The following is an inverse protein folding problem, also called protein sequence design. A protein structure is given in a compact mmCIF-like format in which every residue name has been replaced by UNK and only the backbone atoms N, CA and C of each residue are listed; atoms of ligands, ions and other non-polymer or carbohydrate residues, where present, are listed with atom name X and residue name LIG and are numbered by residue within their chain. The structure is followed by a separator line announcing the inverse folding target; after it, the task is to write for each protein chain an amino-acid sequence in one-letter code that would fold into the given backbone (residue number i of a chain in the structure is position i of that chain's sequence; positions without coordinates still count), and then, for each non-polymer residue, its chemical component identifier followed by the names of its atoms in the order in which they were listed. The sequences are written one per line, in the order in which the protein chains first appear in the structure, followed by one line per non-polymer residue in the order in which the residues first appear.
data_IF_586213653559
#
_entry.id   IF_586213653559
#
_cell.length_a   1.000
_cell.length_b   1.000
_cell.length_c   1.000
_cell.angle_alpha   90.00
_cell.angle_beta   90.00
_cell.angle_gamma   90.00
#
_symmetry.space_group_name_H-M   'P 1'
#
loop_
_entity.id
_entity.type
_entity.pdbx_description
1 polymer ?
#
# COMPACT_ATOMS: atom_id res chain seq x y z
N UNK A 1 -36.34 -23.80 -23.04
CA UNK A 1 -35.11 -22.60 -23.47
C UNK A 1 -36.18 -20.98 -23.00
N UNK A 2 -36.98 -21.37 -21.55
CA UNK A 2 -38.65 -20.80 -21.71
C UNK A 2 -38.21 -19.61 -20.90
N UNK A 3 -36.87 -19.50 -19.81
CA UNK A 3 -36.36 -18.61 -18.63
C UNK A 3 -36.28 -17.68 -19.16
N UNK A 4 -35.50 -17.56 -20.27
CA UNK A 4 -34.68 -16.35 -20.61
C UNK A 4 -36.20 -15.32 -21.33
N UNK A 5 -36.99 -15.88 -21.78
CA UNK A 5 -37.91 -15.23 -22.90
C UNK A 5 -38.90 -14.21 -22.37
N UNK A 6 -39.55 -14.87 -20.93
CA UNK A 6 -40.03 -13.93 -19.58
C UNK A 6 -39.61 -12.89 -19.16
N UNK A 7 -38.61 -12.50 -19.41
CA UNK A 7 -37.89 -11.59 -18.50
C UNK A 7 -37.06 -10.58 -19.38
N UNK A 8 -37.17 -10.52 -20.36
CA UNK A 8 -36.78 -9.66 -21.61
C UNK A 8 -37.79 -8.25 -22.39
N UNK A 9 -38.99 -8.41 -21.97
CA UNK A 9 -39.91 -7.38 -22.00
C UNK A 9 -40.78 -6.66 -21.04
N UNK A 10 -40.29 -6.40 -19.77
CA UNK A 10 -40.70 -5.23 -18.89
C UNK A 10 -40.07 -4.21 -18.34
N UNK A 11 -40.02 -3.34 -19.55
CA UNK A 11 -39.46 -1.66 -18.94
C UNK A 11 -39.21 -1.37 -20.87
N UNK A 12 -39.96 -0.98 -21.51
CA UNK A 12 -40.04 -0.01 -22.25
C UNK A 12 -41.08 0.85 -22.45
N UNK A 13 -40.76 2.66 -22.47
CA UNK A 13 -42.19 2.90 -22.60
C UNK A 13 -42.67 3.56 -20.95
N UNK A 14 -42.66 4.85 -21.10
CA UNK A 14 -42.16 6.29 -21.30
C UNK A 14 -42.40 7.12 -20.14
N UNK A 15 -41.51 8.13 -20.16
CA UNK A 15 -41.66 9.66 -20.30
C UNK A 15 -40.11 10.53 -20.19
N UNK A 16 -40.49 11.83 -21.14
CA UNK A 16 -39.65 12.59 -21.93
C UNK A 16 -39.29 13.64 -20.65
N UNK A 17 -38.83 14.97 -21.95
CA UNK A 17 -37.10 15.69 -21.07
C UNK A 17 -37.46 16.56 -20.66
N UNK A 18 -36.20 16.37 -19.52
CA UNK A 18 -36.38 17.91 -18.27
C UNK A 18 -35.29 18.11 -18.14
N UNK A 19 -34.40 19.09 -18.53
CA UNK A 19 -32.96 19.63 -18.57
C UNK A 19 -32.93 20.15 -17.13
N UNK A 20 -32.05 19.52 -16.18
CA UNK A 20 -31.54 20.00 -14.75
C UNK A 20 -30.32 19.15 -14.60
N UNK A 21 -29.03 19.45 -15.32
CA UNK A 21 -27.74 20.03 -14.96
C UNK A 21 -27.06 19.48 -13.72
N UNK A 22 -25.90 18.73 -13.89
CA UNK A 22 -25.50 17.88 -13.03
C UNK A 22 -24.93 16.54 -13.52
N UNK A 23 -24.28 16.24 -14.02
CA UNK A 23 -23.55 14.78 -14.23
C UNK A 23 -22.62 15.11 -12.97
N UNK A 24 -23.15 13.67 -12.07
CA UNK A 24 -21.85 13.53 -10.70
C UNK A 24 -21.51 12.63 -11.14
N UNK A 25 -20.55 12.72 -12.01
CA UNK A 25 -19.00 12.15 -12.59
C UNK A 25 -18.71 12.19 -10.98
N UNK A 26 -18.80 11.45 -10.63
CA UNK A 26 -17.43 11.15 -9.04
C UNK A 26 -16.48 11.20 -9.82
N UNK A 27 -15.72 12.50 -9.88
CA UNK A 27 -14.44 12.71 -10.11
C UNK A 27 -13.42 11.48 -9.81
N UNK A 28 -13.25 10.67 -10.64
CA UNK A 28 -12.29 9.72 -10.27
C UNK A 28 -10.88 10.12 -10.47
N UNK A 29 -10.65 11.07 -11.01
CA UNK A 29 -9.44 12.50 -10.07
C UNK A 29 -9.61 13.03 -9.13
N UNK A 30 -10.72 13.19 -8.56
CA UNK A 30 -10.69 13.83 -7.51
C UNK A 30 -9.85 13.59 -6.51
N UNK A 31 -9.33 12.25 -6.50
CA UNK A 31 -8.11 11.66 -5.28
C UNK A 31 -7.05 12.21 -5.40
N UNK A 32 -6.82 13.36 -6.49
CA UNK A 32 -5.82 13.72 -7.10
C UNK A 32 -5.93 14.89 -7.04
N UNK A 33 -6.64 15.56 -6.81
CA UNK A 33 -6.83 17.15 -6.41
C UNK A 33 -6.39 17.28 -4.57
N UNK A 34 -5.20 16.84 -4.51
CA UNK A 34 -4.57 17.28 -3.06
C UNK A 34 -3.97 18.54 -3.92
N UNK A 35 -3.09 19.71 -3.03
CA UNK A 35 -2.24 20.48 -3.73
C UNK A 35 -1.55 20.75 -4.53
N UNK A 36 -1.80 20.27 -5.73
CA UNK A 36 -0.28 19.80 -6.86
C UNK A 36 0.14 21.06 -6.67
N UNK A 37 -0.10 22.05 -6.63
CA UNK A 37 0.81 23.69 -6.47
C UNK A 37 2.10 23.05 -5.27
N UNK A 38 1.63 22.34 -4.42
CA UNK A 38 2.83 22.31 -2.99
C UNK A 38 3.46 21.03 -3.06
N UNK A 39 3.01 20.02 -4.19
CA UNK A 39 3.70 19.06 -4.27
C UNK A 39 4.97 19.12 -5.41
N UNK A 40 4.21 19.79 -6.41
CA UNK A 40 5.48 20.66 -7.47
C UNK A 40 6.19 21.32 -7.18
N UNK A 41 6.14 22.21 -6.07
CA UNK A 41 7.04 23.10 -5.46
C UNK A 41 8.14 22.06 -4.90
N UNK A 42 7.69 21.08 -3.99
CA UNK A 42 8.41 20.15 -2.73
C UNK A 42 9.08 19.02 -3.83
N UNK A 43 8.57 19.32 -5.08
CA UNK A 43 9.17 18.67 -6.26
C UNK A 43 10.48 19.30 -6.68
N UNK A 44 10.26 20.06 -6.91
CA UNK A 44 11.66 21.24 -7.34
C UNK A 44 12.22 21.25 -6.33
N UNK A 45 12.01 21.69 -5.22
CA UNK A 45 12.82 21.50 -4.03
C UNK A 45 13.82 20.71 -3.82
N UNK A 46 13.40 19.19 -3.95
CA UNK A 46 14.17 18.13 -4.04
C UNK A 46 14.82 18.12 -5.34
N UNK A 47 14.59 18.45 -6.61
CA UNK A 47 15.54 17.99 -7.60
C UNK A 47 16.13 19.17 -7.41
N UNK A 48 16.52 20.38 -7.05
CA UNK A 48 17.45 21.53 -7.06
C UNK A 48 18.39 21.35 -5.68
N UNK A 49 17.97 20.61 -5.20
CA UNK A 49 19.18 20.42 -3.74
C UNK A 49 20.40 19.48 -4.51
N UNK A 50 21.49 19.75 -4.21
CA UNK A 50 22.69 19.33 -4.67
C UNK A 50 22.92 18.21 -3.98
N UNK A 51 22.73 18.10 -2.53
CA UNK A 51 22.89 17.42 -1.04
C UNK A 51 22.77 15.51 -1.56
N UNK A 52 23.49 14.48 -1.18
CA UNK A 52 23.65 13.33 -1.41
C UNK A 52 22.88 12.55 -0.32
N UNK A 53 22.59 13.31 0.98
CA UNK A 53 22.15 12.90 2.16
C UNK A 53 20.61 12.47 2.05
N UNK A 54 20.34 11.50 2.73
CA UNK A 54 18.86 11.57 2.95
C UNK A 54 18.12 12.54 3.60
N UNK A 55 18.91 13.01 4.51
CA UNK A 55 18.89 14.02 5.49
C UNK A 55 17.56 15.38 4.69
N UNK A 56 17.90 15.09 3.56
CA UNK A 56 17.16 15.84 2.67
C UNK A 56 15.70 16.07 2.49
N UNK A 57 15.28 14.76 2.61
CA UNK A 57 13.87 14.09 2.42
C UNK A 57 13.04 14.87 3.57
N UNK A 58 13.94 14.97 4.63
CA UNK A 58 13.09 15.75 6.19
C UNK A 58 12.58 16.91 5.52
N UNK A 59 13.27 17.76 4.58
CA UNK A 59 12.55 19.47 4.64
C UNK A 59 11.39 18.97 3.04
N UNK A 60 11.16 17.77 2.70
CA UNK A 60 10.36 17.43 1.99
C UNK A 60 9.64 16.61 2.05
N UNK A 61 8.39 16.93 3.03
CA UNK A 61 7.56 15.99 3.50
C UNK A 61 6.65 14.69 2.29
N UNK A 62 6.39 15.48 1.27
CA UNK A 62 5.57 14.19 0.09
C UNK A 62 6.51 13.71 -0.34
N UNK A 63 7.81 14.14 -0.74
CA UNK A 63 8.92 13.07 -1.25
C UNK A 63 9.27 11.81 -0.24
N UNK A 64 9.20 12.32 0.82
CA UNK A 64 9.59 11.54 2.15
C UNK A 64 8.94 10.40 2.34
N UNK A 65 7.38 10.53 2.35
CA UNK A 65 6.14 9.44 2.27
C UNK A 65 6.68 9.06 1.09
N UNK A 66 6.56 9.63 -0.27
CA UNK A 66 7.02 8.58 -1.38
C UNK A 66 7.71 7.55 -1.31
N UNK A 67 8.85 8.28 -1.29
CA UNK A 67 10.49 7.51 -0.94
C UNK A 67 10.33 6.02 0.22
N UNK A 68 9.61 6.39 1.38
CA UNK A 68 9.45 5.31 2.32
C UNK A 68 8.38 4.04 1.51
N UNK A 69 7.10 4.75 1.02
CA UNK A 69 6.27 3.48 0.41
C UNK A 69 6.68 2.48 -0.95
N UNK A 70 7.95 3.65 -1.94
CA UNK A 70 8.40 3.45 -2.81
C UNK A 70 9.82 2.51 -2.22
N UNK A 71 10.50 2.88 -1.75
CA UNK A 71 11.82 2.28 -1.77
C UNK A 71 12.25 1.27 -0.48
N UNK A 72 11.43 1.65 0.81
CA UNK A 72 12.01 0.78 1.89
C UNK A 72 10.64 -0.73 2.16
N UNK A 73 9.75 -1.00 0.61
CA UNK A 73 9.18 -2.20 1.56
C UNK A 73 10.67 -3.05 0.33
N UNK A 74 11.42 -3.69 1.26
CA UNK A 74 12.34 -4.86 1.23
C UNK A 74 11.71 -5.90 -0.09
N UNK A 75 12.11 -6.41 -1.00
CA UNK A 75 11.90 -7.36 -1.38
C UNK A 75 11.44 -8.32 -0.67
N UNK A 76 9.86 -9.13 -0.68
CA UNK A 76 9.46 -9.48 0.93
C UNK A 76 10.02 -10.67 0.90
N UNK A 77 10.37 -11.80 0.27
CA UNK A 77 11.22 -12.70 -0.13
C UNK A 77 11.92 -12.77 0.64
N UNK A 78 13.10 -12.21 0.20
CA UNK A 78 14.67 -11.77 0.51
C UNK A 78 14.25 -11.87 2.40
N UNK A 79 13.55 -10.83 2.88
CA UNK A 79 13.70 -10.16 4.37
C UNK A 79 12.87 -11.54 4.90
N UNK A 80 11.73 -12.62 4.11
CA UNK A 80 11.13 -13.71 5.28
C UNK A 80 12.22 -14.67 4.91
N UNK A 81 13.13 -14.59 3.74
CA UNK A 81 14.23 -15.71 3.53
C UNK A 81 15.00 -15.89 4.95
N UNK A 82 15.76 -14.36 5.49
CA UNK A 82 16.84 -14.21 6.21
C UNK A 82 15.92 -14.41 7.44
N UNK A 83 14.33 -14.41 7.83
CA UNK A 83 13.78 -14.60 8.76
C UNK A 83 13.51 -16.45 8.92
N UNK A 84 13.49 -17.15 7.81
CA UNK A 84 13.00 -18.19 8.03
C UNK A 84 14.76 -19.32 7.89
N UNK A 85 15.44 -18.74 7.37
CA UNK A 85 17.02 -19.14 7.90
C UNK A 85 17.24 -19.36 8.91
N UNK A 86 17.05 -18.11 9.79
CA UNK A 86 17.17 -17.96 11.54
C UNK A 86 16.23 -18.82 11.87
N UNK A 87 14.64 -18.94 11.63
CA UNK A 87 13.49 -19.77 12.24
C UNK A 87 14.26 -21.08 12.15
N UNK A 88 14.28 -21.88 11.05
CA UNK A 88 15.23 -23.07 11.09
C UNK A 88 16.01 -23.17 11.95
N UNK A 89 17.28 -22.74 12.24
CA UNK A 89 17.98 -22.70 13.97
C UNK A 89 16.93 -22.71 15.22
N UNK A 90 15.72 -22.55 15.05
CA UNK A 90 14.81 -22.35 16.41
C UNK A 90 14.16 -23.55 16.42
N UNK A 91 13.53 -24.28 14.87
CA UNK A 91 12.93 -25.43 14.72
C UNK A 91 14.19 -26.12 14.74
N UNK A 92 14.39 -26.73 15.31
CA UNK A 92 15.02 -28.31 15.60
C UNK A 92 14.65 -29.62 16.02
N UNK A 93 14.97 -30.26 16.04
CA UNK A 93 14.00 -31.82 16.33
C UNK A 93 14.32 -31.95 18.14
N UNK A 94 15.16 -31.22 18.34
CA UNK A 94 15.36 -31.34 20.17
C UNK A 94 14.64 -30.23 20.55
N UNK A 95 13.96 -29.00 19.55
CA UNK A 95 12.94 -28.42 20.31
C UNK A 95 11.53 -28.91 20.02
N UNK A 96 11.23 -29.91 20.18
CA UNK A 96 10.04 -30.82 19.27
C UNK A 96 8.93 -30.53 20.07
N UNK A 97 8.88 -29.44 21.10
CA UNK A 97 7.55 -28.89 21.89
C UNK A 97 7.50 -28.02 21.67
N UNK A 98 7.83 -27.18 21.08
CA UNK A 98 7.70 -25.53 20.51
C UNK A 98 6.55 -25.39 19.73
N UNK A 99 5.51 -24.59 20.84
CA UNK A 99 4.36 -24.72 20.20
C UNK A 99 4.46 -22.95 19.08
N UNK A 100 3.33 -22.23 18.03
CA UNK A 100 3.61 -21.51 17.19
C UNK A 100 3.73 -20.45 18.07
N UNK A 101 2.93 -19.90 19.35
CA UNK A 101 2.93 -18.52 19.61
C UNK A 101 4.76 -18.48 20.45
N UNK A 102 4.85 -19.63 21.17
CA UNK A 102 6.81 -19.61 21.29
C UNK A 102 7.55 -19.43 20.55
N UNK A 103 7.23 -19.90 19.05
CA UNK A 103 8.22 -20.08 17.90
C UNK A 103 8.36 -19.20 17.40
N UNK A 104 6.96 -17.94 17.04
CA UNK A 104 6.87 -16.46 16.61
C UNK A 104 7.64 -15.55 17.78
N UNK A 105 7.21 -15.37 18.61
CA UNK A 105 8.01 -14.92 19.84
C UNK A 105 9.72 -14.82 19.83
N UNK A 106 10.39 -15.89 19.69
CA UNK A 106 11.75 -16.42 19.60
C UNK A 106 12.47 -16.09 18.55
N UNK A 107 11.33 -16.20 17.26
CA UNK A 107 12.06 -15.60 16.38
C UNK A 107 12.30 -13.75 16.46
N UNK A 108 11.26 -13.21 17.07
CA UNK A 108 11.29 -12.25 17.14
C UNK A 108 12.20 -11.36 18.30
N UNK A 109 12.29 -12.10 19.27
CA UNK A 109 13.79 -11.58 19.94
C UNK A 109 14.72 -11.78 18.86
N UNK A 110 15.03 -12.59 18.63
CA UNK A 110 16.40 -13.25 17.54
C UNK A 110 16.63 -11.86 16.94
N UNK A 111 15.66 -11.77 16.02
CA UNK A 111 16.13 -10.71 15.31
C UNK A 111 15.89 -9.17 15.66
N UNK A 112 15.37 -9.09 16.58
CA UNK A 112 15.38 -7.54 17.22
C UNK A 112 16.43 -7.19 18.58
N UNK A 113 17.17 -7.54 18.39
CA UNK A 113 18.48 -7.53 19.11
C UNK A 113 18.82 -6.18 20.24
N UNK A 114 18.29 -5.25 18.93
CA UNK A 114 18.81 -3.80 19.59
C UNK A 114 17.44 -2.71 19.76
N UNK A 115 16.50 -3.77 20.26
CA UNK A 115 15.38 -3.02 20.99
C UNK A 115 15.01 -3.91 22.55
N UNK A 116 15.90 -4.62 23.10
CA UNK A 116 15.56 -5.77 23.94
C UNK A 116 16.91 -5.69 24.75
#
# INVERSE_FOLDING_TARGET
MDYIKTHMEEESALSSPGSHSGSEEEDFFGLMKGNVHETTKQLDAYLANTSTSVDILKSVPAAFNLSLKLNTPLPASAACERMFSTAGHIFSAKRGRLGSKNFENQILLKLNKNYW
#
